data_IF_020677785363
#
_entry.id   IF_020677785363
#
_cell.length_a   1.000
_cell.length_b   1.000
_cell.length_c   1.000
_cell.angle_alpha   90.00
_cell.angle_beta   90.00
_cell.angle_gamma   90.00
#
_symmetry.space_group_name_H-M   'P 1'
#
loop_
_entity.id
_entity.type
_entity.pdbx_description
1 polymer ?
#
# COMPACT_ATOMS: atom_id res chain seq x y z
N UNK A 1 7.79 3.99 -2.97
CA UNK A 1 7.76 2.70 -2.88
C UNK A 1 6.22 2.26 -1.54
N UNK A 2 6.19 2.89 -0.16
CA UNK A 2 5.37 2.68 0.73
C UNK A 2 4.07 2.88 0.22
N UNK A 3 3.96 3.20 -0.88
CA UNK A 3 2.37 4.23 -1.77
C UNK A 3 2.05 2.24 -2.95
N UNK A 4 2.64 1.46 -2.97
CA UNK A 4 2.73 0.37 -3.78
C UNK A 4 2.08 -0.70 -2.98
N UNK A 5 3.10 -1.48 -2.49
CA UNK A 5 2.63 -2.58 -0.97
C UNK A 5 3.84 -2.81 -0.16
N UNK A 6 3.23 -3.27 1.22
CA UNK A 6 4.72 -3.34 2.15
C UNK A 6 5.77 -4.03 2.34
N UNK A 7 5.86 -5.05 0.82
CA UNK A 7 7.15 -5.44 0.62
C UNK A 7 7.78 -4.84 -0.35
N UNK A 8 7.93 -3.85 -0.54
CA UNK A 8 8.37 -3.03 -1.93
C UNK A 8 9.35 -2.85 -1.76
N UNK A 9 9.36 -2.04 -0.55
CA UNK A 9 10.50 -1.81 -0.07
C UNK A 9 12.01 -2.82 0.40
N UNK A 10 11.77 -3.95 0.69
CA UNK A 10 12.31 -4.89 1.13
C UNK A 10 12.59 -5.95 -0.44
N UNK A 11 12.03 -5.94 -1.16
CA UNK A 11 12.32 -5.98 -3.13
C UNK A 11 13.11 -5.33 -3.47
N UNK A 12 13.02 -3.91 -3.14
CA UNK A 12 14.24 -3.09 -3.57
C UNK A 12 15.49 -3.16 -2.74
N UNK A 13 15.29 -3.04 -1.73
CA UNK A 13 16.60 -3.05 -0.97
C UNK A 13 17.11 -4.49 -0.92
N UNK A 14 16.85 -5.66 -1.79
CA UNK A 14 17.28 -7.05 -1.72
C UNK A 14 17.91 -6.50 -3.46
N UNK A 15 17.00 -6.68 -3.83
CA UNK A 15 17.95 -6.08 -5.77
C UNK A 15 18.72 -5.03 -5.91
N UNK A 16 19.11 -4.07 -4.73
CA UNK A 16 20.37 -3.20 -4.62
C UNK A 16 21.75 -3.94 -3.61
N UNK A 17 21.03 -4.95 -2.88
CA UNK A 17 22.31 -5.91 -1.81
C UNK A 17 22.82 -6.65 -2.77
N UNK A 18 21.91 -7.89 -3.73
CA UNK A 18 22.28 -8.67 -4.88
C UNK A 18 23.21 -7.74 -5.52
N UNK A 19 23.08 -6.87 -6.46
CA UNK A 19 23.86 -5.75 -6.88
C UNK A 19 25.00 -5.79 -6.53
N UNK A 20 25.11 -5.02 -5.45
CA UNK A 20 26.52 -4.56 -4.67
C UNK A 20 27.28 -5.91 -4.75
N UNK A 21 26.29 -7.25 -3.89
CA UNK A 21 27.12 -8.31 -4.17
C UNK A 21 28.00 -8.84 -4.78
N UNK A 22 27.09 -8.57 -5.87
CA UNK A 22 27.97 -9.14 -7.26
C UNK A 22 28.34 -7.78 -8.05
N UNK A 23 28.73 -6.52 -7.80
CA UNK A 23 29.10 -5.54 -8.75
C UNK A 23 28.87 -5.89 -9.62
N UNK A 24 27.18 -5.67 -10.07
CA UNK A 24 27.14 -6.07 -11.79
C UNK A 24 27.19 -7.06 -11.99
N UNK A 25 28.52 -7.82 -11.94
CA UNK A 25 28.07 -9.05 -12.48
C UNK A 25 27.69 -10.41 -11.99
N UNK A 26 26.10 -10.53 -12.67
CA UNK A 26 25.35 -11.22 -11.86
C UNK A 26 25.64 -12.90 -12.59
N UNK A 27 26.67 -13.33 -13.09
CA UNK A 27 27.54 -14.65 -13.61
C UNK A 27 28.18 -14.73 -12.48
N UNK A 28 28.48 -13.95 -11.03
CA UNK A 28 28.73 -14.45 -9.61
C UNK A 28 27.87 -15.10 -9.09
N UNK A 29 26.73 -14.52 -9.26
CA UNK A 29 25.71 -15.53 -8.22
C UNK A 29 25.70 -16.84 -8.69
N UNK A 30 26.05 -16.96 -10.20
CA UNK A 30 25.69 -18.83 -10.52
C UNK A 30 27.02 -19.91 -10.07
N UNK A 31 28.27 -18.95 -9.85
CA UNK A 31 29.47 -19.53 -9.01
C UNK A 31 28.67 -19.72 -7.66
N UNK A 32 28.48 -18.93 -6.88
CA UNK A 32 28.43 -19.02 -5.10
C UNK A 32 27.76 -19.79 -4.57
N UNK A 33 26.82 -20.75 -5.24
CA UNK A 33 25.91 -21.77 -5.03
C UNK A 33 26.58 -23.07 -4.46
N UNK A 34 27.06 -23.32 -3.22
CA UNK A 34 27.57 -24.88 -3.35
C UNK A 34 27.05 -25.82 -3.75
N UNK A 35 25.55 -25.51 -3.92
CA UNK A 35 24.71 -26.51 -4.45
C UNK A 35 24.55 -26.70 -5.91
N UNK A 36 24.84 -27.49 -6.81
CA UNK A 36 24.63 -27.38 -8.44
C UNK A 36 23.92 -27.11 -9.15
N UNK A 37 22.24 -27.26 -8.11
CA UNK A 37 21.16 -27.21 -8.48
C UNK A 37 19.93 -26.83 -8.68
N UNK A 38 20.66 -25.48 -7.66
CA UNK A 38 19.73 -24.58 -6.94
C UNK A 38 18.94 -22.91 -7.73
N UNK A 39 20.22 -22.54 -8.79
CA UNK A 39 20.28 -21.14 -9.47
C UNK A 39 21.02 -21.51 -10.76
N UNK A 40 20.25 -21.76 -11.99
CA UNK A 40 20.61 -21.57 -13.16
C UNK A 40 20.87 -20.33 -14.20
N UNK A 41 21.35 -20.63 -15.19
CA UNK A 41 21.54 -18.98 -16.10
C UNK A 41 20.07 -18.29 -16.21
N UNK A 42 18.78 -19.74 -16.46
CA UNK A 42 17.50 -18.63 -16.71
C UNK A 42 16.96 -18.34 -15.36
N UNK A 43 17.36 -18.73 -14.23
CA UNK A 43 16.65 -18.13 -12.81
C UNK A 43 17.16 -16.63 -12.65
N UNK A 44 18.23 -16.56 -12.95
CA UNK A 44 19.28 -15.22 -13.13
C UNK A 44 18.52 -14.03 -14.42
N UNK A 45 18.21 -15.03 -15.21
CA UNK A 45 17.52 -13.84 -16.11
C UNK A 45 16.13 -13.55 -16.01
N UNK A 46 15.62 -14.46 -15.61
CA UNK A 46 14.01 -14.35 -14.78
C UNK A 46 14.12 -13.79 -13.76
N UNK A 47 15.29 -13.53 -12.96
CA UNK A 47 15.47 -12.54 -12.10
C UNK A 47 15.18 -11.25 -12.59
N UNK A 48 16.58 -10.92 -13.30
CA UNK A 48 16.95 -9.47 -14.07
C UNK A 48 15.50 -9.33 -14.77
N UNK A 49 14.78 -9.99 -15.42
CA UNK A 49 13.17 -9.35 -16.01
C UNK A 49 12.36 -8.83 -14.86
N UNK A 50 12.15 -9.72 -14.00
CA UNK A 50 11.50 -9.04 -12.64
C UNK A 50 11.89 -7.91 -12.19
N UNK A 51 13.42 -7.66 -11.65
CA UNK A 51 13.83 -6.60 -11.37
C UNK A 51 14.01 -5.32 -11.83
N UNK A 52 14.18 -5.35 -13.34
CA UNK A 52 13.69 -4.13 -13.77
C UNK A 52 12.71 -3.79 -13.99
N UNK A 53 11.82 -5.02 -14.25
CA UNK A 53 10.02 -4.39 -14.48
C UNK A 53 9.28 -4.35 -13.13
N UNK A 54 10.25 -4.37 -11.89
CA UNK A 54 10.11 -3.98 -10.54
C UNK A 54 10.57 -2.42 -10.42
N UNK A 55 11.55 -2.25 -11.13
CA UNK A 55 12.21 -0.79 -10.70
C UNK A 55 11.56 -0.28 -11.58
N UNK A 56 11.20 -0.23 -13.04
CA UNK A 56 10.63 0.70 -13.68
C UNK A 56 9.22 0.78 -13.10
N UNK A 57 8.05 0.19 -12.77
CA UNK A 57 6.67 0.33 -12.44
C UNK A 57 7.03 1.00 -10.69
N UNK A 58 8.57 0.88 -10.17
CA UNK A 58 8.16 1.53 -8.44
C UNK A 58 7.77 0.80 -7.47
N UNK A 59 7.22 -0.87 -7.62
CA UNK A 59 6.36 -1.99 -7.06
C UNK A 59 5.82 -3.19 -7.91
N UNK A 60 5.71 -4.35 -7.21
CA UNK A 60 5.43 -5.32 -7.58
C UNK A 60 3.99 -5.66 -7.95
N UNK A 61 3.58 -4.76 -8.50
CA UNK A 61 2.40 -5.12 -8.78
C UNK A 61 2.08 -4.36 -10.40
N UNK A 62 1.21 -5.51 -10.74
CA UNK A 62 0.93 -4.99 -12.42
C UNK A 62 -0.39 -5.05 -12.51
N UNK A 63 -1.41 -4.38 -12.78
CA UNK A 63 -3.02 -4.42 -12.60
C UNK A 63 -3.46 -5.42 -13.95
N UNK A 64 -2.88 -6.14 -13.28
CA UNK A 64 -4.11 -7.87 -13.84
C UNK A 64 -5.79 -8.01 -12.89
N UNK A 65 -7.03 -8.03 -13.37
CA UNK A 65 -7.83 -8.67 -12.52
C UNK A 65 -7.49 -10.04 -11.73
N UNK A 66 -7.75 -10.18 -10.65
CA UNK A 66 -7.91 -11.80 -10.18
C UNK A 66 -9.03 -11.85 -9.64
N UNK A 67 -10.51 -13.08 -9.50
CA UNK A 67 -11.42 -13.17 -8.97
C UNK A 67 -11.68 -12.80 -7.73
N UNK A 68 -12.55 -12.36 -7.09
CA UNK A 68 -13.82 -13.25 -7.37
C UNK A 68 -14.64 -12.80 -8.31
N UNK A 69 -15.66 -14.02 -9.22
CA UNK A 69 -16.87 -13.67 -10.70
C UNK A 69 -18.04 -13.73 -9.76
N UNK A 70 -18.44 -13.85 -8.83
CA UNK A 70 -20.11 -13.65 -8.45
C UNK A 70 -20.20 -12.99 -7.25
N UNK A 71 -21.53 -12.79 -6.95
CA UNK A 71 -21.92 -11.91 -5.78
C UNK A 71 -22.54 -13.04 -5.14
N UNK A 72 -22.13 -13.13 -3.77
CA UNK A 72 -23.09 -14.21 -3.23
C UNK A 72 -22.20 -14.47 -1.80
N UNK A 73 -22.56 -15.96 -0.82
CA UNK A 73 -21.69 -15.56 0.46
C UNK A 73 -20.38 -16.09 0.37
N UNK A 74 -19.07 -15.28 1.21
CA UNK A 74 -18.25 -15.49 0.63
C UNK A 74 -17.76 -16.91 0.31
N UNK A 75 -16.71 -16.82 -0.34
CA UNK A 75 -16.26 -18.32 -0.87
C UNK A 75 -15.04 -17.95 -2.11
N UNK A 76 -14.30 -19.00 -2.60
CA UNK A 76 -13.12 -18.86 -3.39
C UNK A 76 -13.89 -18.52 -4.85
N UNK A 77 -15.30 -18.28 -5.09
CA UNK A 77 -15.56 -18.24 -6.09
C UNK A 77 -16.56 -17.02 -6.13
N UNK A 78 -16.72 -16.52 -5.19
CA UNK A 78 -18.33 -15.49 -4.72
C UNK A 78 -17.65 -14.32 -3.35
N UNK A 79 -17.91 -12.91 -3.90
CA UNK A 79 -17.86 -11.79 -2.65
C UNK A 79 -18.98 -11.63 -2.45
N UNK A 80 -19.55 -10.98 -0.98
CA UNK A 80 -20.40 -10.30 -0.38
C UNK A 80 -19.85 -8.47 0.30
N UNK A 81 -20.17 -8.27 -0.55
CA UNK A 81 -20.29 -6.72 0.42
C UNK A 81 -20.76 -6.29 2.06
N UNK A 82 -21.98 -7.75 2.03
CA UNK A 82 -22.62 -7.43 2.82
C UNK A 82 -22.04 -8.19 4.33
N UNK A 83 -20.91 -9.32 4.23
CA UNK A 83 -19.91 -9.34 4.94
C UNK A 83 -18.55 -9.27 5.01
N UNK A 84 -17.75 -7.98 5.96
CA UNK A 84 -16.60 -8.09 5.77
C UNK A 84 -15.90 -8.54 6.82
N UNK A 85 -14.44 -8.32 6.35
CA UNK A 85 -13.51 -9.47 6.94
C UNK A 85 -12.49 -10.22 6.59
N UNK A 86 -11.47 -9.98 6.99
CA UNK A 86 -10.55 -11.28 6.39
C UNK A 86 -10.58 -12.53 6.11
N UNK A 87 -11.31 -12.88 7.67
CA UNK A 87 -11.56 -14.05 7.85
C UNK A 87 -13.28 -14.22 7.60
N UNK A 88 -13.61 -15.64 6.81
CA UNK A 88 -14.52 -15.90 5.97
C UNK A 88 -15.71 -15.96 7.07
N UNK A 89 -16.74 -15.93 6.82
CA UNK A 89 -17.90 -15.91 8.15
C UNK A 89 -18.68 -17.17 7.87
N UNK A 90 -19.10 -17.64 8.24
CA UNK A 90 -19.43 -19.30 8.39
C UNK A 90 -20.84 -18.79 8.55
N UNK A 91 -22.29 -20.16 8.44
CA UNK A 91 -23.24 -20.18 8.36
C UNK A 91 -24.07 -20.19 10.14
N UNK A 92 -23.38 -20.58 10.83
CA UNK A 92 -23.44 -20.52 12.42
C UNK A 92 -23.02 -18.79 12.84
N UNK A 93 -22.18 -18.53 12.22
CA UNK A 93 -21.62 -16.74 12.47
C UNK A 93 -23.13 -16.39 12.47
N UNK A 94 -23.84 -16.09 11.32
CA UNK A 94 -24.74 -15.63 10.90
C UNK A 94 -25.80 -15.76 11.44
N UNK A 95 -25.93 -17.15 12.04
CA UNK A 95 -27.21 -17.59 12.95
C UNK A 95 -27.28 -16.83 14.37
N UNK A 96 -26.10 -16.46 14.63
CA UNK A 96 -25.70 -16.03 15.91
C UNK A 96 -25.71 -14.73 16.35
N UNK A 97 -25.28 -13.87 14.88
CA UNK A 97 -25.18 -12.49 14.63
C UNK A 97 -26.79 -12.06 14.83
N UNK A 98 -27.83 -12.81 14.01
CA UNK A 98 -28.99 -12.60 13.66
C UNK A 98 -29.97 -12.79 14.91
N UNK A 99 -29.33 -13.82 15.94
CA UNK A 99 -30.17 -13.80 17.49
C UNK A 99 -29.90 -12.72 18.09
N UNK A 100 -28.75 -11.92 17.93
CA UNK A 100 -28.37 -10.82 18.87
C UNK A 100 -29.16 -9.62 18.22
N UNK A 101 -29.35 -9.47 16.98
CA UNK A 101 -29.49 -7.84 16.07
C UNK A 101 -31.29 -8.09 16.83
N UNK A 102 -32.17 -9.67 16.90
CA UNK A 102 -33.72 -9.64 16.88
C UNK A 102 -33.68 -8.90 18.69
N UNK A 103 -32.73 -9.46 19.69
CA UNK A 103 -32.95 -9.03 20.85
C UNK A 103 -32.31 -7.53 20.96
N UNK A 104 -32.10 -6.74 19.99
CA UNK A 104 -32.04 -5.86 20.10
C UNK A 104 -33.04 -4.59 19.65
N UNK A 105 -33.85 -5.29 18.55
CA UNK A 105 -34.44 -4.90 17.57
C UNK A 105 -33.86 -4.29 16.39
N UNK A 106 -32.55 -4.55 16.23
CA UNK A 106 -31.82 -4.46 14.73
C UNK A 106 -32.75 -5.68 13.77
N UNK A 107 -32.22 -4.75 12.61
CA UNK A 107 -33.11 -6.07 11.53
C UNK A 107 -32.03 -6.35 10.32
N UNK A 108 -31.97 -6.85 9.57
CA UNK A 108 -30.45 -7.49 8.56
C UNK A 108 -31.01 -5.99 7.38
N UNK A 109 -31.95 -5.81 6.90
CA UNK A 109 -32.11 -5.10 5.49
C UNK A 109 -31.66 -3.53 5.78
N UNK A 110 -30.89 -2.96 6.94
CA UNK A 110 -30.23 -1.72 7.39
C UNK A 110 -29.06 -2.03 7.88
N UNK A 111 -28.44 -3.67 7.62
CA UNK A 111 -27.02 -3.56 8.22
C UNK A 111 -26.03 -4.65 7.47
N UNK A 112 -24.88 -4.59 8.09
CA UNK A 112 -23.47 -5.44 7.35
C UNK A 112 -22.97 -5.83 8.72
N UNK A 113 -22.43 -7.28 8.72
CA UNK A 113 -21.40 -7.96 9.75
C UNK A 113 -19.78 -7.99 8.95
N UNK A 114 -19.01 -7.07 10.28
CA UNK A 114 -17.83 -6.83 9.94
C UNK A 114 -17.29 -8.05 11.32
N UNK A 115 -16.43 -9.04 10.83
CA UNK A 115 -15.71 -10.45 11.36
C UNK A 115 -14.38 -9.72 10.98
N UNK A 116 -14.00 -9.81 12.29
CA UNK A 116 -12.30 -9.84 12.92
C UNK A 116 -12.33 -10.87 13.69
N UNK A 117 -10.53 -10.64 13.87
CA UNK A 117 -10.23 -11.48 15.18
C UNK A 117 -9.43 -11.30 16.34
N UNK A 118 -9.61 -10.82 17.33
CA UNK A 118 -8.80 -10.40 18.46
C UNK A 118 -8.53 -11.44 19.45
N UNK A 119 -7.30 -11.86 20.14
CA UNK A 119 -6.86 -12.45 20.88
C UNK A 119 -7.15 -14.32 20.13
N UNK A 120 -7.14 -14.43 19.03
CA UNK A 120 -7.99 -15.76 18.60
C UNK A 120 -9.34 -15.84 18.68
N UNK A 121 -10.47 -15.08 19.02
CA UNK A 121 -11.32 -15.04 19.29
C UNK A 121 -12.25 -14.31 17.96
N UNK A 122 -13.37 -14.82 17.49
CA UNK A 122 -14.09 -13.48 16.84
C UNK A 122 -15.02 -12.73 17.63
N UNK A 123 -14.47 -11.85 16.58
CA UNK A 123 -15.59 -10.31 17.01
C UNK A 123 -16.22 -10.04 15.74
N UNK A 124 -17.94 -10.04 16.36
CA UNK A 124 -18.32 -9.28 15.11
C UNK A 124 -19.25 -7.90 15.78
N UNK A 125 -18.78 -7.00 15.04
CA UNK A 125 -19.56 -5.54 14.68
C UNK A 125 -20.54 -5.62 13.80
N UNK A 126 -21.97 -4.78 13.58
CA UNK A 126 -22.91 -4.88 13.26
C UNK A 126 -22.90 -3.40 12.77
N UNK A 127 -22.52 -3.41 11.54
CA UNK A 127 -22.72 -1.91 10.68
C UNK A 127 -24.42 -1.15 10.65
N UNK A 128 -24.58 -0.39 11.08
CA UNK A 128 -26.32 -0.39 11.16
C UNK A 128 -25.76 0.87 9.71
N UNK A 129 -27.20 0.59 9.18
CA UNK A 129 -26.98 1.77 8.36
C UNK A 129 -27.87 2.89 8.97
N UNK A 130 -27.35 4.06 9.51
CA UNK A 130 -27.49 5.25 9.67
C UNK A 130 -27.28 6.36 9.26
N UNK A 131 -27.92 7.71 9.62
CA UNK A 131 -27.58 9.03 9.07
C UNK A 131 -26.70 9.78 9.82
N UNK A 132 -26.39 9.02 11.36
CA UNK A 132 -25.68 9.40 11.98
C UNK A 132 -24.40 8.78 12.25
N UNK A 133 -23.21 9.62 11.99
CA UNK A 133 -21.63 8.76 12.52
C UNK A 133 -21.23 9.07 13.28
N UNK A 134 -20.79 7.94 14.01
CA UNK A 134 -19.81 8.66 15.38
C UNK A 134 -18.59 8.05 14.96
N UNK A 135 -17.69 8.83 14.41
CA UNK A 135 -16.37 8.66 14.04
C UNK A 135 -15.45 9.40 15.10
N UNK A 136 -14.39 8.89 14.99
CA UNK A 136 -13.44 9.69 15.87
C UNK A 136 -11.86 9.46 14.94
N UNK A 137 -11.87 11.16 14.56
CA UNK A 137 -10.55 11.02 13.44
C UNK A 137 -9.41 11.70 14.25
N UNK A 138 -8.16 10.69 13.45
CA UNK A 138 -6.88 11.46 14.15
C UNK A 138 -6.04 12.02 13.01
N UNK A 139 -5.47 12.87 13.00
CA UNK A 139 -4.64 13.74 12.01
C UNK A 139 -2.97 13.57 12.27
N UNK A 140 -2.03 12.66 11.74
CA UNK A 140 -0.99 12.38 11.98
C UNK A 140 0.15 12.92 10.73
N UNK A 141 0.79 13.79 11.20
CA UNK A 141 1.59 14.11 10.14
C UNK A 141 2.65 13.67 10.08
N UNK A 142 4.13 13.94 9.27
CA UNK A 142 4.93 13.45 9.38
C UNK A 142 5.41 11.89 8.55
N UNK A 143 4.80 11.47 7.51
CA UNK A 143 4.37 10.12 6.75
C UNK A 143 5.41 11.15 5.55
N UNK A 144 6.15 9.98 5.23
CA UNK A 144 7.64 9.93 4.05
C UNK A 144 8.19 11.66 4.65
N UNK A 145 8.83 11.84 5.57
CA UNK A 145 9.08 12.62 6.69
C UNK A 145 10.59 12.86 6.13
N UNK A 146 11.41 11.63 6.35
CA UNK A 146 12.95 11.08 6.10
C UNK A 146 13.16 11.19 4.01
N UNK A 147 12.06 10.99 3.50
CA UNK A 147 12.45 11.13 2.14
C UNK A 147 11.86 12.85 1.49
N UNK A 148 11.15 13.27 2.04
CA UNK A 148 10.26 14.58 1.97
C UNK A 148 11.22 15.76 2.29
N UNK A 149 12.35 15.56 3.48
CA UNK A 149 13.33 16.43 3.51
C UNK A 149 14.43 16.63 3.10
N UNK A 150 14.75 15.31 2.41
CA UNK A 150 15.63 14.98 1.82
C UNK A 150 15.27 15.83 -0.34
N UNK A 151 14.17 15.87 -0.76
CA UNK A 151 13.47 16.56 -1.72
C UNK A 151 13.56 18.08 -1.35
N UNK A 152 13.35 18.22 -0.38
CA UNK A 152 13.47 20.07 0.28
C UNK A 152 14.88 20.36 0.17
N UNK A 153 15.65 19.70 0.73
CA UNK A 153 17.35 19.56 0.49
C UNK A 153 17.90 20.09 -0.80
N UNK A 154 17.44 19.09 -1.99
CA UNK A 154 17.79 19.30 -3.20
C UNK A 154 17.02 20.24 -3.91
N UNK A 155 15.77 20.54 -3.21
CA UNK A 155 15.13 21.87 -4.41
C UNK A 155 15.83 23.06 -3.78
N UNK A 156 16.48 22.87 -2.31
CA UNK A 156 17.00 24.39 -2.26
C UNK A 156 18.45 24.05 -3.19
N UNK A 157 19.11 23.36 -3.10
CA UNK A 157 20.30 23.17 -4.17
C UNK A 157 19.67 23.74 -5.56
N UNK A 158 18.66 23.39 -5.94
CA UNK A 158 17.99 23.94 -7.13
C UNK A 158 17.85 25.28 -7.55
N UNK A 159 17.15 25.81 -6.23
CA UNK A 159 16.99 27.10 -6.34
C UNK A 159 18.40 27.97 -6.45
N UNK A 160 19.01 27.67 -5.76
CA UNK A 160 20.56 28.45 -6.02
C UNK A 160 21.45 28.67 -7.55
N UNK A 161 20.48 27.78 -8.64
CA UNK A 161 21.24 27.31 -9.67
C UNK A 161 19.88 27.80 -10.71
N UNK A 162 19.33 28.25 -10.12
CA UNK A 162 18.02 28.66 -11.00
C UNK A 162 18.60 29.93 -11.86
N UNK A 163 17.40 29.57 -13.45
CA UNK A 163 18.22 30.95 -14.16
C UNK A 163 17.10 32.60 -13.96
N UNK A 164 16.36 32.02 -13.32
CA UNK A 164 15.23 32.97 -13.26
C UNK A 164 14.61 33.49 -11.53
N UNK A 165 14.08 34.83 -11.04
CA UNK A 165 13.53 34.44 -10.13
C UNK A 165 12.15 34.06 -9.60
N UNK A 166 11.50 33.64 -10.96
CA UNK A 166 9.70 33.07 -11.07
C UNK A 166 10.45 31.11 -10.90
N UNK A 167 11.45 31.01 -11.11
CA UNK A 167 12.17 29.47 -10.60
C UNK A 167 12.37 29.25 -9.87
N UNK A 168 12.89 30.23 -9.41
CA UNK A 168 13.87 30.37 -7.70
C UNK A 168 12.19 30.42 -6.43
N UNK A 169 11.05 31.03 -6.92
CA UNK A 169 10.10 31.34 -6.41
C UNK A 169 9.12 29.86 -6.30
N UNK A 170 8.88 29.20 -7.47
CA UNK A 170 8.19 28.04 -7.53
C UNK A 170 9.30 27.12 -6.58
N UNK A 171 10.16 26.83 -7.00
CA UNK A 171 11.22 25.93 -5.49
C UNK A 171 10.66 26.00 -4.37
N UNK A 172 11.06 27.38 -3.73
CA UNK A 172 10.44 27.75 -2.57
C UNK A 172 9.20 27.61 -2.24
N UNK A 173 8.31 27.86 -2.72
CA UNK A 173 6.75 27.12 -2.80
C UNK A 173 6.56 26.12 -2.61
N UNK A 174 6.98 24.76 -3.37
CA UNK A 174 7.43 23.42 -3.38
C UNK A 174 7.91 23.24 -1.97
N UNK A 175 9.00 24.15 -1.27
CA UNK A 175 10.06 23.28 -0.32
C UNK A 175 8.75 23.80 0.79
N UNK A 176 7.94 24.63 1.10
CA UNK A 176 7.14 25.10 1.86
C UNK A 176 5.77 24.04 1.86
N UNK A 177 5.12 23.51 0.75
CA UNK A 177 4.16 22.43 0.50
C UNK A 177 5.03 21.01 1.38
N UNK A 178 5.74 20.83 1.04
CA UNK A 178 6.78 19.07 1.35
C UNK A 178 7.15 19.41 2.42
N UNK A 179 7.39 20.64 2.84
CA UNK A 179 7.60 20.95 4.68
C UNK A 179 6.17 20.55 5.94
N UNK A 180 5.44 21.58 5.19
CA UNK A 180 3.91 22.13 6.22
C UNK A 180 2.75 20.95 5.56
N UNK A 181 2.90 20.76 4.33
CA UNK A 181 1.61 19.85 4.31
C UNK A 181 0.37 21.02 3.73
N UNK A 182 1.11 22.16 3.15
CA UNK A 182 0.21 22.91 2.49
C UNK A 182 -0.43 23.36 0.83
N UNK A 183 -1.33 22.59 0.90
CA UNK A 183 -1.65 22.42 -0.37
C UNK A 183 -2.05 23.91 -1.19
N UNK A 184 -2.18 24.61 -0.52
CA UNK A 184 -2.28 26.12 -0.96
C UNK A 184 -1.10 26.78 -1.20
N UNK A 185 -0.25 26.36 -0.58
CA UNK A 185 1.54 26.78 -0.88
C UNK A 185 1.56 25.79 -2.54
N UNK A 186 1.56 24.95 -2.87
CA UNK A 186 1.39 23.58 -4.11
C UNK A 186 0.87 24.29 -5.02
N UNK A 187 -0.44 24.58 -5.04
CA UNK A 187 -1.36 25.56 -5.78
C UNK A 187 -0.82 26.66 -5.99
N UNK A 188 -0.24 27.55 -5.00
CA UNK A 188 0.14 29.02 -5.61
C UNK A 188 1.41 28.56 -6.85
N UNK A 189 2.25 27.51 -6.14
CA UNK A 189 3.53 27.26 -6.74
C UNK A 189 2.63 27.02 -8.66
N UNK A 190 1.96 26.32 -9.10
CA UNK A 190 1.35 25.99 -9.72
C UNK A 190 1.34 27.19 -10.99
N UNK A 191 0.90 28.61 -10.71
CA UNK A 191 0.38 29.54 -10.97
C UNK A 191 1.52 30.78 -11.14
N UNK A 192 2.70 30.68 -10.51
CA UNK A 192 4.10 31.37 -10.55
C UNK A 192 5.07 31.03 -12.15
#
# INVERSE_FOLDING_TARGET
>A
MRQTSPESEGIYGLVLHLHKACHGNWSRLLQRTDHEDLVGPSDVDAFLEYAAQFLAHLGNYYVVTTPPYTLGFPSKTAQSSYYIGDEPISREDVAMVTKVMEKHGIWPENTRVHKTMQEHKPVFEILQATSEISATFKIIRGDHAAELSKICEELQHAADCASNDTQTALMHEYIEYFRHGDVEAFRSAQKT
#
